data_IF_071630754888
#
_entry.id   IF_071630754888
#
_cell.length_a   1.000
_cell.length_b   1.000
_cell.length_c   1.000
_cell.angle_alpha   90.00
_cell.angle_beta   90.00
_cell.angle_gamma   90.00
#
_symmetry.space_group_name_H-M   'P 1'
#
loop_
_entity.id
_entity.type
_entity.pdbx_description
1 polymer ?
2 polymer ?
3 non-polymer ?
4 water ?
#
# COMPACT_ATOMS: atom_id res chain seq x y z
N UNK A 34 10.39 1.67 10.00
CA UNK A 34 9.66 2.71 9.28
C UNK A 34 8.21 2.80 9.79
N UNK A 35 7.30 1.94 9.30
CA UNK A 35 6.02 1.78 9.97
C UNK A 35 4.84 2.27 9.16
N UNK A 36 3.68 2.27 9.84
CA UNK A 36 2.43 2.59 9.17
C UNK A 36 2.26 4.09 8.88
N UNK A 37 2.99 4.95 9.58
CA UNK A 37 2.70 6.38 9.58
C UNK A 37 3.79 7.19 8.87
N UNK A 38 4.54 6.53 7.99
CA UNK A 38 5.46 7.27 7.12
C UNK A 38 4.69 8.15 6.15
N UNK A 39 5.42 9.08 5.52
CA UNK A 39 4.94 9.76 4.33
C UNK A 39 5.44 8.92 3.16
N UNK A 40 4.56 8.19 2.51
CA UNK A 40 5.02 7.07 1.67
C UNK A 40 5.45 7.46 0.27
N UNK A 41 5.10 8.66 -0.18
CA UNK A 41 5.26 9.23 -1.53
C UNK A 41 4.94 10.69 -1.51
N UNK A 42 5.29 11.42 -2.57
CA UNK A 42 5.11 12.87 -2.54
C UNK A 42 3.68 13.33 -2.33
N UNK A 43 2.69 12.50 -2.66
CA UNK A 43 1.29 12.87 -2.53
C UNK A 43 0.58 12.11 -1.41
N UNK A 44 1.34 11.45 -0.54
CA UNK A 44 0.78 10.63 0.53
C UNK A 44 -0.22 11.45 1.32
N UNK A 45 -1.41 10.87 1.51
CA UNK A 45 -2.51 11.53 2.22
C UNK A 45 -2.93 10.75 3.46
N UNK A 46 -2.09 9.81 3.94
CA UNK A 46 -2.38 9.09 5.16
C UNK A 46 -1.70 9.82 6.31
N UNK A 47 -2.44 10.10 7.37
CA UNK A 47 -1.95 10.86 8.50
C UNK A 47 -2.51 10.25 9.77
N UNK A 48 -1.62 10.00 10.74
CA UNK A 48 -2.03 9.39 11.99
C UNK A 48 -3.07 10.21 12.72
N UNK A 49 -3.18 11.50 12.40
CA UNK A 49 -4.15 12.38 13.06
C UNK A 49 -5.50 12.44 12.33
N UNK A 50 -5.66 11.79 11.18
CA UNK A 50 -6.93 11.85 10.45
C UNK A 50 -7.38 10.53 9.86
N UNK A 51 -6.57 9.49 9.85
CA UNK A 51 -6.89 8.28 9.10
C UNK A 51 -8.13 7.60 9.62
N UNK A 52 -8.90 7.06 8.69
CA UNK A 52 -10.05 6.20 8.96
C UNK A 52 -10.01 5.02 8.02
N UNK A 53 -10.70 3.92 8.36
CA UNK A 53 -10.65 2.75 7.48
C UNK A 53 -11.30 3.00 6.13
N UNK A 54 -10.72 2.35 5.13
CA UNK A 54 -11.26 2.32 3.78
C UNK A 54 -11.48 0.89 3.28
N UNK A 55 -10.42 0.15 3.10
CA UNK A 55 -10.56 -1.19 2.61
C UNK A 55 -11.27 -2.03 3.66
N UNK A 56 -11.95 -3.08 3.20
CA UNK A 56 -12.69 -3.94 4.08
C UNK A 56 -11.81 -4.72 5.04
N UNK A 57 -10.50 -4.79 4.78
CA UNK A 57 -9.57 -5.50 5.65
C UNK A 57 -8.93 -4.59 6.71
N UNK A 58 -9.20 -3.31 6.69
CA UNK A 58 -8.66 -2.36 7.64
C UNK A 58 -9.53 -2.22 8.87
N UNK A 59 -8.88 -2.01 10.01
CA UNK A 59 -9.55 -1.72 11.27
C UNK A 59 -8.94 -0.45 11.85
N UNK A 60 -7.71 -0.54 12.37
CA UNK A 60 -7.05 0.61 13.00
C UNK A 60 -5.76 1.03 12.33
N UNK A 61 -5.31 0.34 11.29
CA UNK A 61 -4.06 0.63 10.62
C UNK A 61 -4.22 0.59 9.10
N UNK A 62 -3.53 1.47 8.38
CA UNK A 62 -3.67 1.48 6.91
C UNK A 62 -3.04 0.26 6.24
N UNK A 63 -3.71 -0.25 5.22
CA UNK A 63 -3.14 -1.29 4.39
C UNK A 63 -1.94 -0.79 3.62
N UNK A 64 -0.92 -1.63 3.54
CA UNK A 64 0.34 -1.28 2.87
C UNK A 64 0.78 -2.40 1.97
N UNK A 65 1.61 -2.02 1.00
CA UNK A 65 2.16 -2.97 0.05
C UNK A 65 3.61 -2.62 -0.19
N UNK A 66 4.40 -3.67 -0.41
CA UNK A 66 5.84 -3.53 -0.59
C UNK A 66 6.18 -3.32 -2.06
N UNK A 67 6.90 -2.24 -2.34
CA UNK A 67 7.45 -1.98 -3.67
C UNK A 67 8.87 -2.52 -3.74
N UNK A 68 9.14 -3.31 -4.79
CA UNK A 68 10.41 -4.01 -4.93
C UNK A 68 11.51 -3.19 -5.61
N UNK A 69 11.26 -1.91 -5.93
CA UNK A 69 12.30 -1.09 -6.53
C UNK A 69 13.46 -0.90 -5.57
N UNK A 70 14.68 -0.99 -6.12
CA UNK A 70 15.89 -0.69 -5.35
C UNK A 70 16.02 -1.61 -4.16
N UNK A 71 16.21 -1.01 -2.99
CA UNK A 71 16.30 -1.77 -1.74
C UNK A 71 14.93 -2.13 -1.19
N UNK A 72 13.85 -1.67 -1.81
CA UNK A 72 12.49 -1.93 -1.39
C UNK A 72 11.99 -0.90 -0.42
N UNK A 73 10.68 -0.64 -0.49
CA UNK A 73 10.05 0.29 0.45
C UNK A 73 8.56 -0.02 0.50
N UNK A 74 7.91 0.45 1.55
CA UNK A 74 6.49 0.23 1.78
C UNK A 74 5.69 1.48 1.42
N UNK A 75 4.51 1.27 0.80
CA UNK A 75 3.63 2.40 0.47
C UNK A 75 2.24 2.05 0.98
N UNK A 76 1.44 3.07 1.26
CA UNK A 76 0.04 2.82 1.60
C UNK A 76 -0.72 2.50 0.33
N UNK A 77 -1.55 1.46 0.38
CA UNK A 77 -2.32 1.08 -0.81
C UNK A 77 -3.24 2.19 -1.27
N UNK A 78 -3.86 2.93 -0.34
CA UNK A 78 -4.77 3.99 -0.71
C UNK A 78 -4.05 5.10 -1.45
N UNK A 79 -2.81 5.42 -1.06
CA UNK A 79 -2.04 6.46 -1.72
C UNK A 79 -1.70 6.08 -3.15
N UNK A 80 -1.71 4.80 -3.48
CA UNK A 80 -1.48 4.29 -4.82
C UNK A 80 -2.74 4.24 -5.66
N UNK A 81 -3.90 4.52 -5.06
CA UNK A 81 -5.17 4.50 -5.76
C UNK A 81 -5.54 3.08 -6.19
N UNK A 82 -5.05 2.09 -5.44
CA UNK A 82 -5.40 0.70 -5.70
C UNK A 82 -6.84 0.45 -5.26
N UNK A 83 -7.62 -0.17 -6.13
CA UNK A 83 -8.93 -0.66 -5.75
C UNK A 83 -8.77 -1.84 -4.78
N UNK A 84 -9.81 -2.08 -3.97
CA UNK A 84 -9.74 -3.22 -3.06
C UNK A 84 -9.47 -4.54 -3.79
N UNK A 85 -10.16 -4.80 -4.90
CA UNK A 85 -9.93 -6.03 -5.64
C UNK A 85 -8.46 -6.19 -6.03
N UNK A 86 -7.85 -5.11 -6.54
CA UNK A 86 -6.45 -5.19 -6.99
C UNK A 86 -5.54 -5.48 -5.82
N UNK A 87 -5.78 -4.81 -4.69
CA UNK A 87 -4.96 -5.01 -3.50
C UNK A 87 -5.04 -6.44 -3.01
N UNK A 88 -6.25 -7.00 -2.99
CA UNK A 88 -6.41 -8.38 -2.51
C UNK A 88 -5.69 -9.34 -3.44
N UNK A 89 -5.81 -9.13 -4.77
CA UNK A 89 -5.08 -10.00 -5.69
C UNK A 89 -3.57 -9.89 -5.49
N UNK A 90 -3.08 -8.68 -5.24
CA UNK A 90 -1.65 -8.49 -5.00
C UNK A 90 -1.22 -9.22 -3.73
N UNK A 91 -2.06 -9.19 -2.70
CA UNK A 91 -1.69 -9.80 -1.43
C UNK A 91 -1.74 -11.33 -1.49
N UNK A 92 -2.47 -11.89 -2.43
CA UNK A 92 -2.69 -13.33 -2.50
C UNK A 92 -1.67 -14.03 -3.38
N UNK A 93 -0.84 -13.31 -4.10
CA UNK A 93 0.11 -13.89 -5.02
C UNK A 93 1.55 -13.60 -4.64
N UNK A 94 2.46 -14.12 -5.46
CA UNK A 94 3.89 -13.92 -5.26
C UNK A 94 4.50 -12.94 -6.25
N UNK A 95 3.69 -12.31 -7.09
CA UNK A 95 4.24 -11.34 -8.02
C UNK A 95 4.76 -10.13 -7.25
N UNK A 96 5.84 -9.56 -7.75
CA UNK A 96 6.37 -8.34 -7.19
C UNK A 96 5.47 -7.19 -7.61
N UNK A 97 5.39 -6.19 -6.73
CA UNK A 97 4.69 -4.94 -6.99
C UNK A 97 5.70 -3.81 -7.09
N UNK A 98 5.44 -2.85 -7.99
CA UNK A 98 6.18 -1.62 -8.11
C UNK A 98 5.22 -0.44 -7.99
N UNK A 99 5.58 0.50 -7.12
CA UNK A 99 4.66 1.60 -6.82
C UNK A 99 4.60 2.57 -7.98
N UNK A 100 3.69 3.54 -7.88
CA UNK A 100 3.41 4.41 -9.01
C UNK A 100 4.62 5.24 -9.42
N UNK A 101 5.53 5.53 -8.48
CA UNK A 101 6.74 6.29 -8.81
C UNK A 101 7.82 5.47 -9.48
N UNK A 102 7.77 4.15 -9.38
CA UNK A 102 8.86 3.27 -9.78
C UNK A 102 8.48 2.28 -10.87
N UNK A 103 7.20 2.08 -11.16
CA UNK A 103 6.84 1.01 -12.09
C UNK A 103 7.32 1.27 -13.52
N UNK A 104 7.38 2.53 -13.94
CA UNK A 104 7.88 2.82 -15.27
C UNK A 104 9.34 2.38 -15.42
N UNK A 105 10.14 2.60 -14.37
CA UNK A 105 11.53 2.14 -14.34
C UNK A 105 11.63 0.62 -14.39
N UNK A 106 10.77 -0.08 -13.63
CA UNK A 106 10.82 -1.55 -13.58
C UNK A 106 10.46 -2.20 -14.91
N UNK A 107 9.59 -1.57 -15.69
CA UNK A 107 9.14 -2.13 -16.96
C UNK A 107 10.01 -1.71 -18.14
N UNK A 108 10.98 -0.83 -17.92
CA UNK A 108 11.82 -0.38 -19.00
C UNK A 108 12.85 -1.45 -19.34
N UNK B 1 2.72 -10.14 -3.77
CA UNK B 1 3.49 -9.08 -3.12
C UNK B 1 3.24 -9.08 -1.62
N UNK B 2 4.27 -8.70 -0.86
CA UNK B 2 4.10 -8.56 0.57
C UNK B 2 3.19 -7.39 0.88
N UNK B 3 2.30 -7.61 1.85
CA UNK B 3 1.33 -6.58 2.23
C UNK B 3 1.09 -6.57 3.74
N UNK B 4 0.41 -5.53 4.21
CA UNK B 4 0.00 -5.42 5.59
C UNK B 4 -1.50 -5.06 5.62
N UNK B 5 -2.24 -5.61 6.58
CA UNK B 5 -3.64 -5.30 6.82
C UNK B 5 -4.52 -5.68 5.61
N UNK B 6 -4.26 -6.85 5.03
CA UNK B 6 -5.05 -7.37 3.94
C UNK B 6 -5.75 -8.69 4.29
N UNK B 7 -5.79 -9.08 5.56
CA UNK B 7 -6.46 -10.30 5.97
C UNK B 7 -7.93 -10.02 6.19
N UNK B 8 -8.78 -10.96 5.77
CA UNK B 8 -10.22 -10.82 5.99
C UNK B 8 -10.50 -10.88 7.48
N UNK B 9 -11.26 -9.91 7.97
CA UNK B 9 -11.59 -9.81 9.40
C UNK B 9 -12.26 -11.10 9.93
X LIG C 1 0.87 7.18 1.86
X LIG D 1 8.47 2.25 -5.22
#
# INVERSE_FOLDING_TARGET
>A
MGSSHHHHHHSSGLVPRGSHMASMTGGQQMGRGSGYWITCCPTCDVDINTWVPFYSTELNKPAMIYCSHGDGHWVHAQCMDLAERTLIHLSAGSNKYYCNEHVEIARA
>B
ARTXQTARKSTGGY
>C hetero
1 ZN ZN
>D hetero
1 ZN ZN
#
